data_IF_395001446417
#
_entry.id   IF_395001446417
#
_cell.length_a   1.000
_cell.length_b   1.000
_cell.length_c   1.000
_cell.angle_alpha   90.00
_cell.angle_beta   90.00
_cell.angle_gamma   90.00
#
_symmetry.space_group_name_H-M   'P 1'
#
loop_
_entity.id
_entity.type
_entity.pdbx_description
1 polymer ?
#
# COMPACT_ATOMS: atom_id res chain seq x y z
N UNK A 1 6.18 48.20 12.51
CA UNK A 1 6.66 46.82 12.97
C UNK A 1 7.60 46.40 12.52
N UNK A 2 8.52 46.47 13.80
CA UNK A 2 10.31 46.05 13.18
C UNK A 2 9.72 44.42 12.98
N UNK A 3 10.34 44.15 12.12
CA UNK A 3 10.73 42.73 11.72
C UNK A 3 12.06 42.63 11.66
N UNK A 4 12.29 41.68 13.28
CA UNK A 4 14.06 41.36 13.62
C UNK A 4 14.16 40.14 13.36
N UNK A 5 15.89 40.12 13.07
CA UNK A 5 16.52 38.47 13.02
C UNK A 5 17.56 38.80 13.99
N UNK A 6 17.05 37.91 15.07
CA UNK A 6 17.88 37.74 16.37
C UNK A 6 18.77 36.44 16.26
N UNK A 7 20.22 36.40 16.32
CA UNK A 7 20.92 35.10 16.56
C UNK A 7 21.21 35.50 18.34
N UNK A 8 20.63 34.46 18.86
CA UNK A 8 20.30 33.70 20.39
C UNK A 8 22.23 33.92 20.56
N UNK A 9 22.78 34.12 21.56
CA UNK A 9 24.26 34.42 21.76
C UNK A 9 24.17 32.92 23.20
N UNK A 10 22.97 32.76 23.69
CA UNK A 10 22.62 31.68 24.96
C UNK A 10 23.38 30.19 24.08
N UNK A 11 23.86 30.00 23.51
CA UNK A 11 24.38 29.08 23.35
C UNK A 11 23.95 27.75 22.55
N UNK A 12 22.14 28.29 22.04
CA UNK A 12 21.38 27.21 21.47
C UNK A 12 21.62 27.15 20.21
N UNK A 13 22.05 28.60 19.76
CA UNK A 13 21.99 28.77 18.09
C UNK A 13 21.06 28.94 17.47
N UNK A 14 19.93 29.35 17.94
CA UNK A 14 18.50 29.86 17.60
C UNK A 14 19.07 31.09 16.31
N UNK A 15 17.95 30.82 15.35
CA UNK A 15 17.68 32.43 15.04
C UNK A 15 15.95 32.57 14.77
N UNK A 16 16.36 33.39 15.26
CA UNK A 16 14.69 33.96 15.97
C UNK A 16 13.93 35.35 15.15
N UNK A 17 12.85 34.80 14.09
CA UNK A 17 12.38 35.85 13.34
C UNK A 17 11.08 36.60 14.23
N UNK A 18 10.78 37.51 14.46
CA UNK A 18 9.55 37.73 15.29
C UNK A 18 9.20 39.01 13.91
N UNK A 19 7.34 38.19 13.47
CA UNK A 19 6.58 38.81 12.88
C UNK A 19 5.63 38.03 12.80
N UNK A 20 4.33 38.87 12.28
CA UNK A 20 2.84 38.21 12.07
C UNK A 20 3.33 37.26 10.57
N UNK A 21 4.45 37.76 9.37
CA UNK A 21 3.94 37.24 8.45
C UNK A 21 5.33 37.00 7.75
N UNK A 22 6.07 36.00 7.76
CA UNK A 22 7.04 35.83 6.90
C UNK A 22 6.87 35.22 5.18
N UNK A 23 7.25 36.33 4.44
CA UNK A 23 7.01 36.03 3.09
C UNK A 23 8.23 35.56 2.66
N UNK A 24 8.71 34.67 2.26
CA UNK A 24 9.59 33.70 1.34
C UNK A 24 9.44 33.93 -0.25
N UNK A 25 10.41 34.71 -0.95
CA UNK A 25 10.09 34.53 -2.25
C UNK A 25 11.49 33.66 -2.65
N UNK A 26 11.14 32.25 -2.45
CA UNK A 26 11.89 30.81 -2.87
C UNK A 26 11.11 29.53 -3.42
N UNK A 27 11.73 29.41 -4.17
CA UNK A 27 10.93 27.92 -4.37
C UNK A 27 11.13 26.85 -3.75
N UNK A 28 12.70 26.77 -2.72
CA UNK A 28 12.75 26.01 -1.77
C UNK A 28 12.64 26.20 -0.54
N UNK A 29 12.31 25.70 0.49
CA UNK A 29 13.22 25.54 2.34
C UNK A 29 13.34 24.57 2.71
N UNK A 30 15.10 24.81 2.89
CA UNK A 30 16.25 23.07 2.98
C UNK A 30 16.22 22.84 4.67
N UNK A 31 16.25 21.56 4.89
CA UNK A 31 16.61 21.62 6.47
C UNK A 31 17.79 20.43 6.55
N UNK A 32 19.09 21.29 7.10
CA UNK A 32 19.94 19.94 6.34
C UNK A 32 20.94 20.18 7.68
N UNK A 33 21.14 19.07 8.41
CA UNK A 33 22.04 18.70 9.34
C UNK A 33 22.63 17.06 9.12
N UNK A 34 24.24 17.28 8.40
CA UNK A 34 24.92 16.31 7.99
C UNK A 34 25.20 15.37 9.00
N UNK A 35 25.25 15.49 10.55
CA UNK A 35 25.03 14.52 11.43
C UNK A 35 23.58 13.90 11.99
N UNK A 36 22.62 14.29 10.84
CA UNK A 36 21.60 13.29 11.24
C UNK A 36 21.20 12.61 10.03
N UNK A 37 22.09 12.84 9.16
CA UNK A 37 22.02 12.12 7.24
C UNK A 37 21.98 10.70 7.74
N UNK A 38 21.47 9.59 7.11
CA UNK A 38 21.62 8.26 6.64
C UNK A 38 22.25 8.59 5.21
N UNK A 39 22.24 9.10 4.48
CA UNK A 39 23.06 9.18 3.40
C UNK A 39 24.09 10.72 3.17
N UNK A 40 25.40 10.42 2.98
CA UNK A 40 25.93 11.73 2.34
C UNK A 40 25.66 12.76 1.23
N UNK A 41 25.09 12.00 0.50
CA UNK A 41 24.06 12.57 -0.79
C UNK A 41 22.94 13.29 -0.39
N UNK A 42 22.57 14.21 -1.62
CA UNK A 42 20.89 14.55 -1.85
C UNK A 42 20.44 15.57 -1.40
N UNK A 43 19.65 16.41 -2.21
CA UNK A 43 19.34 17.65 -1.40
C UNK A 43 18.21 17.44 -0.45
N UNK A 44 18.36 18.15 0.82
CA UNK A 44 17.39 18.23 1.92
C UNK A 44 16.16 18.91 1.50
N UNK A 45 15.41 19.44 0.54
CA UNK A 45 13.94 20.21 0.25
C UNK A 45 13.48 19.79 1.42
N UNK A 46 12.64 20.52 2.35
CA UNK A 46 11.85 20.49 3.34
C UNK A 46 10.18 20.26 2.65
N UNK A 47 9.94 21.84 2.49
CA UNK A 47 9.21 22.22 1.94
C UNK A 47 9.74 22.45 0.32
N UNK A 48 9.19 22.52 -0.43
CA UNK A 48 8.89 22.84 -2.04
C UNK A 48 7.50 23.35 -2.41
N UNK A 49 7.59 24.72 -2.97
CA UNK A 49 6.24 25.18 -3.81
C UNK A 49 6.85 24.66 -5.17
N UNK A 50 6.19 23.55 -5.83
CA UNK A 50 6.55 22.68 -6.74
C UNK A 50 5.53 22.96 -7.72
N UNK A 51 6.33 22.54 -9.38
CA UNK A 51 5.84 23.17 -10.08
C UNK A 51 4.37 23.00 -10.90
N UNK A 52 3.62 22.21 -9.93
CA UNK A 52 2.05 22.27 -10.00
C UNK A 52 1.38 23.34 -8.86
N UNK A 53 2.30 24.32 -8.67
CA UNK A 53 1.83 25.69 -7.63
C UNK A 53 1.35 24.91 -6.15
N UNK A 54 1.70 23.56 -5.95
CA UNK A 54 1.09 22.85 -4.66
C UNK A 54 2.40 22.98 -3.56
N UNK A 55 2.07 22.85 -2.39
CA UNK A 55 3.07 22.84 -1.09
C UNK A 55 3.51 21.16 -0.92
N UNK A 56 4.65 20.84 -1.29
CA UNK A 56 4.69 19.76 -1.22
C UNK A 56 5.76 19.15 -0.05
N UNK A 57 5.74 18.27 0.80
CA UNK A 57 6.86 17.94 2.16
C UNK A 57 7.69 17.21 1.38
N UNK A 58 8.72 16.81 1.54
CA UNK A 58 9.90 16.09 1.04
C UNK A 58 10.00 15.54 -0.46
N UNK A 59 10.17 16.42 -0.95
CA UNK A 59 9.80 17.03 -2.59
C UNK A 59 10.41 15.62 -3.07
N UNK A 60 10.38 14.68 -3.81
CA UNK A 60 11.36 13.71 -5.02
C UNK A 60 11.71 12.63 -4.03
N UNK A 61 11.47 12.73 -2.74
CA UNK A 61 12.25 11.66 -1.54
C UNK A 61 13.26 11.98 -1.30
N UNK A 62 13.86 13.81 -1.12
CA UNK A 62 14.96 14.03 -0.80
C UNK A 62 15.21 13.73 0.49
N UNK A 63 14.73 13.39 1.21
CA UNK A 63 14.73 12.73 2.86
C UNK A 63 14.63 11.64 2.67
N UNK A 64 15.35 10.30 2.58
CA UNK A 64 15.80 8.60 2.16
C UNK A 64 14.83 8.64 3.97
N UNK A 65 14.66 9.11 4.65
CA UNK A 65 13.89 8.49 5.83
C UNK A 65 12.68 9.20 6.03
N UNK A 66 11.96 9.14 4.75
CA UNK A 66 10.48 9.91 4.22
C UNK A 66 9.84 11.05 5.37
N UNK A 67 8.66 11.53 5.62
CA UNK A 67 8.24 11.89 6.32
C UNK A 67 7.79 11.32 7.21
N UNK A 68 7.49 11.66 8.67
CA UNK A 68 6.84 11.05 9.88
C UNK A 68 6.04 11.90 10.36
N UNK A 69 4.76 11.80 10.53
CA UNK A 69 3.74 12.90 11.25
C UNK A 69 3.30 12.21 12.70
N UNK A 70 3.89 12.20 13.46
CA UNK A 70 3.40 11.90 14.97
C UNK A 70 1.99 12.42 15.67
N UNK A 71 1.60 11.88 16.22
CA UNK A 71 -0.47 12.09 16.52
C UNK A 71 -1.24 11.95 15.57
N UNK A 72 -2.16 12.44 15.99
CA UNK A 72 -3.66 12.21 15.16
C UNK A 72 -3.62 13.37 14.11
N UNK A 73 -3.72 13.25 12.41
CA UNK A 73 -3.43 13.58 11.82
C UNK A 73 -5.26 13.82 11.70
N UNK A 74 -5.72 15.53 11.16
CA UNK A 74 -7.01 15.28 10.56
C UNK A 74 -7.16 15.82 9.25
N UNK A 75 -7.11 15.11 8.11
CA UNK A 75 -6.93 15.64 6.79
C UNK A 75 -8.53 15.74 6.34
N UNK A 76 -8.55 17.32 6.19
CA UNK A 76 -9.96 17.62 5.51
C UNK A 76 -9.96 18.03 4.07
N UNK A 77 -10.73 17.27 3.50
CA UNK A 77 -10.98 17.57 1.65
C UNK A 77 -10.75 15.91 0.90
N UNK A 78 -10.76 15.92 -0.05
CA UNK A 78 -9.88 15.04 -0.70
C UNK A 78 -9.20 14.55 -0.75
N UNK A 79 -8.48 13.21 0.06
CA UNK A 79 -6.76 12.76 0.27
C UNK A 79 -6.50 11.25 -1.09
N UNK A 80 -5.50 11.40 -1.41
CA UNK A 80 -5.55 10.19 -2.55
C UNK A 80 -3.81 9.55 -2.01
N UNK A 81 -3.98 8.79 -1.80
CA UNK A 81 -2.85 7.75 -1.14
C UNK A 81 -2.09 7.31 -2.47
N UNK A 82 -1.09 7.33 -3.27
CA UNK A 82 -0.82 6.52 -4.26
C UNK A 82 0.40 5.26 -3.89
N UNK A 83 0.48 4.42 -4.02
CA UNK A 83 1.10 3.02 -3.81
C UNK A 83 0.04 2.34 -2.50
N UNK A 84 1.14 1.97 -1.61
CA UNK A 84 0.56 1.22 -0.33
C UNK A 84 -0.10 1.83 0.48
N UNK A 85 -0.94 1.77 0.99
CA UNK A 85 -1.29 2.54 1.79
C UNK A 85 -2.03 1.48 3.45
N UNK A 86 -1.20 1.31 4.14
CA UNK A 86 -1.72 0.44 5.75
C UNK A 86 -2.35 1.40 6.43
N UNK A 87 -3.61 0.88 7.14
CA UNK A 87 -4.47 1.46 8.14
C UNK A 87 -3.88 0.37 9.58
N UNK A 88 -3.57 0.90 10.27
CA UNK A 88 -3.67 -0.04 11.67
C UNK A 88 -4.47 0.25 12.52
N UNK A 89 -5.50 -0.66 13.04
CA UNK A 89 -6.56 -0.56 14.51
C UNK A 89 -7.81 -0.10 13.33
N UNK A 90 -8.74 0.42 13.74
CA UNK A 90 -9.81 0.39 13.16
C UNK A 90 -10.19 2.02 12.22
N UNK A 91 -10.19 1.18 10.85
CA UNK A 91 -11.25 2.04 9.69
C UNK A 91 -12.51 2.27 9.78
N UNK A 92 -13.31 3.41 10.14
CA UNK A 92 -14.58 3.97 9.66
C UNK A 92 -14.90 4.93 8.07
N UNK A 93 -15.56 4.02 7.58
CA UNK A 93 -15.95 5.47 6.46
C UNK A 93 -17.27 5.24 6.23
N UNK A 94 -17.86 6.25 6.69
CA UNK A 94 -18.69 6.76 6.33
C UNK A 94 -19.40 7.25 5.19
N UNK A 95 -19.25 6.99 4.13
CA UNK A 95 -19.18 7.31 3.21
C UNK A 95 -19.27 5.67 1.95
N UNK A 96 -19.12 5.98 0.91
CA UNK A 96 -19.00 4.93 -0.61
C UNK A 96 -17.76 4.47 -0.31
N UNK A 97 -17.65 3.00 -0.21
CA UNK A 97 -16.13 2.52 -0.61
C UNK A 97 -16.36 1.51 -1.58
N UNK A 98 -15.57 1.98 -3.01
CA UNK A 98 -15.14 1.13 -3.56
C UNK A 98 -13.64 0.61 -3.44
N UNK A 99 -13.69 -0.76 -3.62
CA UNK A 99 -12.45 -1.56 -3.55
C UNK A 99 -12.55 -2.51 -4.83
N UNK A 100 -11.47 -2.49 -5.31
CA UNK A 100 -11.51 -2.93 -7.10
C UNK A 100 -9.94 -3.95 -6.73
N UNK A 101 -10.68 -5.08 -6.71
CA UNK A 101 -9.31 -6.06 -7.00
C UNK A 101 -9.19 -6.91 -8.30
N UNK A 102 -8.20 -7.38 -8.62
CA UNK A 102 -7.76 -8.38 -9.78
C UNK A 102 -7.99 -9.81 -9.34
N UNK A 103 -9.20 -10.35 -10.15
CA UNK A 103 -9.35 -11.65 -9.53
C UNK A 103 -7.93 -12.37 -10.27
N UNK A 104 -6.98 -12.78 -9.81
CA UNK A 104 -6.06 -14.48 -10.68
C UNK A 104 -7.02 -15.50 -10.79
N UNK A 105 -7.07 -15.98 -11.96
CA UNK A 105 -7.68 -17.38 -12.33
C UNK A 105 -6.36 -18.02 -13.37
N UNK A 106 -5.74 -19.08 -12.32
CA UNK A 106 -4.89 -19.97 -12.66
C UNK A 106 -6.03 -21.36 -12.58
N UNK A 107 -5.44 -22.02 -14.41
CA UNK A 107 -5.81 -23.26 -14.16
C UNK A 107 -4.70 -24.29 -13.71
N UNK A 108 -4.61 -25.24 -12.86
CA UNK A 108 -3.81 -26.62 -12.29
C UNK A 108 -3.98 -27.68 -12.60
N UNK A 109 -3.13 -28.19 -13.92
CA UNK A 109 -3.20 -29.50 -14.31
C UNK A 109 -2.08 -30.46 -13.21
N UNK A 110 -2.90 -31.08 -12.49
CA UNK A 110 -2.13 -31.63 -10.86
C UNK A 110 -2.28 -33.28 -11.51
N UNK A 111 -1.08 -33.95 -11.89
CA UNK A 111 -1.36 -35.44 -11.99
C UNK A 111 -1.86 -35.99 -10.69
N UNK A 112 -1.57 -35.10 -9.71
CA UNK A 112 -1.54 -35.91 -7.67
C UNK A 112 -2.79 -35.08 -7.23
N UNK A 113 -3.89 -34.45 -8.27
CA UNK A 113 -4.72 -33.65 -7.51
C UNK A 113 -4.70 -32.97 -6.53
N UNK A 114 -3.21 -32.08 -6.17
CA UNK A 114 -2.40 -31.60 -5.02
C UNK A 114 -2.71 -30.15 -5.29
N UNK A 115 -3.44 -28.65 -4.52
CA UNK A 115 -3.35 -27.88 -4.62
C UNK A 115 -1.83 -26.96 -4.36
N UNK A 116 -1.93 -25.65 -5.12
CA UNK A 116 -0.50 -24.80 -4.79
C UNK A 116 -0.35 -25.05 -3.54
N UNK A 117 1.27 -24.85 -3.04
CA UNK A 117 1.55 -24.31 -1.49
C UNK A 117 1.73 -23.01 -1.71
N UNK A 118 1.55 -22.53 -2.66
CA UNK A 118 1.86 -20.29 -3.06
C UNK A 118 0.37 -19.97 -3.76
N UNK A 119 -0.14 -19.06 -2.98
CA UNK A 119 -1.01 -18.06 -3.53
C UNK A 119 -1.02 -17.20 -2.07
N UNK A 120 -1.50 -15.75 -3.20
CA UNK A 120 -2.37 -15.07 -1.93
C UNK A 120 -3.49 -14.86 -1.51
N UNK A 121 -4.25 -14.48 -0.31
CA UNK A 121 -5.67 -14.67 -0.06
C UNK A 121 -6.75 -13.64 -0.95
N UNK A 122 -7.35 -14.73 -1.44
CA UNK A 122 -8.16 -13.81 -2.62
C UNK A 122 -8.28 -14.53 -3.93
N UNK A 123 -7.07 -15.09 -4.01
CA UNK A 123 -6.60 -15.72 -5.55
C UNK A 123 -7.74 -16.86 -5.22
N UNK A 124 -8.19 -16.99 -6.50
CA UNK A 124 -9.27 -18.24 -7.01
C UNK A 124 -8.10 -19.23 -8.35
N UNK A 125 -8.90 -20.47 -7.89
CA UNK A 125 -8.21 -21.44 -8.93
C UNK A 125 -8.88 -22.62 -9.28
N UNK A 126 -9.17 -22.83 -10.54
CA UNK A 126 -9.97 -24.43 -11.52
C UNK A 126 -8.80 -25.50 -11.45
N UNK A 127 -9.52 -26.39 -11.00
CA UNK A 127 -8.70 -27.09 -10.80
C UNK A 127 -9.55 -28.60 -11.55
N UNK A 128 -8.95 -28.86 -12.78
CA UNK A 128 -9.60 -29.87 -13.49
C UNK A 128 -8.96 -31.51 -13.14
N UNK A 129 -10.09 -32.56 -12.83
CA UNK A 129 -9.58 -33.43 -12.12
C UNK A 129 -10.11 -34.66 -13.09
N UNK A 130 -8.92 -35.13 -13.77
CA UNK A 130 -9.55 -36.28 -14.43
C UNK A 130 -9.03 -37.66 -13.81
N UNK A 131 -10.12 -38.24 -13.70
CA UNK A 131 -10.04 -39.44 -13.14
C UNK A 131 -10.61 -40.90 -14.31
N UNK A 132 -9.64 -41.14 -14.24
CA UNK A 132 -9.16 -42.22 -14.94
C UNK A 132 -9.50 -43.49 -14.57
N UNK A 133 -10.90 -44.08 -14.87
CA UNK A 133 -11.74 -45.53 -15.04
C UNK A 133 -11.21 -46.34 -16.22
N UNK A 134 -11.04 -48.24 -15.51
CA UNK A 134 -11.44 -48.88 -16.35
C UNK A 134 -12.27 -48.74 -17.95
N UNK A 135 -13.21 -48.19 -17.20
CA UNK A 135 -14.94 -47.61 -17.82
C UNK A 135 -15.10 -46.83 -18.14
N UNK A 136 -14.53 -45.53 -17.89
CA UNK A 136 -14.64 -43.94 -18.23
C UNK A 136 -13.87 -43.20 -17.75
N UNK A 137 -13.77 -42.05 -18.81
CA UNK A 137 -12.82 -40.92 -18.35
C UNK A 137 -13.86 -39.75 -17.66
N UNK A 138 -13.88 -39.65 -15.95
CA UNK A 138 -14.84 -38.62 -15.32
C UNK A 138 -13.57 -37.30 -15.50
N UNK A 139 -14.22 -36.29 -15.97
CA UNK A 139 -13.53 -35.06 -15.85
C UNK A 139 -14.47 -33.87 -14.64
N UNK A 140 -13.58 -33.67 -13.56
CA UNK A 140 -14.77 -32.86 -12.69
C UNK A 140 -13.89 -31.61 -12.30
N UNK A 141 -14.49 -30.73 -12.22
CA UNK A 141 -13.79 -29.21 -11.97
C UNK A 141 -14.06 -28.71 -10.85
N UNK A 142 -13.35 -28.40 -10.42
CA UNK A 142 -13.58 -27.94 -8.74
C UNK A 142 -12.43 -26.38 -8.88
N UNK A 143 -13.54 -25.60 -7.75
CA UNK A 143 -13.18 -24.51 -7.48
C UNK A 143 -12.57 -24.06 -6.10
N UNK A 144 -11.68 -23.24 -6.25
CA UNK A 144 -10.75 -22.90 -4.72
C UNK A 144 -10.62 -21.72 -4.06
N UNK A 145 -10.76 -21.29 -3.37
CA UNK A 145 -10.76 -20.17 -2.81
C UNK A 145 -9.30 -20.15 -1.95
N UNK A 146 -8.00 -18.95 -1.93
CA UNK A 146 -7.33 -19.32 -0.87
C UNK A 146 -8.00 -17.90 0.56
N UNK A 147 -7.98 -18.49 1.58
CA UNK A 147 -8.72 -17.72 2.50
C UNK A 147 -7.49 -17.51 3.62
N UNK A 148 -6.23 -18.21 3.79
CA UNK A 148 -5.42 -17.81 4.34
C UNK A 148 -3.87 -18.05 4.02
N UNK A 149 -2.72 -17.01 4.85
CA UNK A 149 -1.35 -17.59 4.16
C UNK A 149 -0.81 -17.59 5.68
N UNK A 150 0.18 -18.41 5.81
CA UNK A 150 0.24 -18.46 7.36
C UNK A 150 2.18 -18.21 6.88
N UNK A 151 2.16 -17.05 7.31
CA UNK A 151 4.24 -16.67 7.10
C UNK A 151 4.99 -17.40 8.00
N UNK A 152 5.68 -18.60 8.48
CA UNK A 152 6.16 -19.57 9.16
C UNK A 152 7.58 -18.77 9.35
N UNK A 153 7.99 -18.17 10.27
CA UNK A 153 9.53 -18.47 10.74
C UNK A 153 10.34 -19.29 10.36
N UNK A 154 10.39 -20.07 8.92
CA UNK A 154 11.31 -20.86 8.45
C UNK A 154 11.04 -22.39 7.90
N UNK A 155 9.36 -22.97 8.07
CA UNK A 155 8.74 -23.91 7.57
C UNK A 155 7.59 -23.45 6.31
N UNK A 156 8.12 -22.76 5.30
CA UNK A 156 7.52 -22.33 3.83
C UNK A 156 6.55 -21.36 4.45
N UNK A 157 5.82 -20.88 3.17
CA UNK A 157 4.60 -20.67 2.76
C UNK A 157 3.50 -21.60 3.26
N UNK A 158 2.41 -21.75 4.05
CA UNK A 158 1.30 -22.29 4.39
C UNK A 158 -0.33 -21.80 3.75
N UNK A 159 -0.41 -22.07 2.88
CA UNK A 159 -1.40 -21.27 2.28
C UNK A 159 -2.90 -22.35 2.41
N UNK A 160 -3.69 -21.85 2.75
CA UNK A 160 -4.72 -22.30 3.04
C UNK A 160 -6.33 -22.11 1.92
N UNK A 161 -6.47 -23.46 0.96
CA UNK A 161 -7.28 -23.54 0.13
C UNK A 161 -8.72 -24.02 0.95
N UNK A 162 -9.54 -23.14 0.20
CA UNK A 162 -10.67 -23.47 0.75
C UNK A 162 -12.12 -23.53 -0.42
N UNK A 163 -12.38 -24.80 -0.61
CA UNK A 163 -13.31 -25.42 -1.92
C UNK A 163 -14.64 -24.03 -2.08
N UNK A 164 -14.42 -23.93 -3.13
CA UNK A 164 -16.64 -23.11 -3.23
C UNK A 164 -17.02 -24.30 -3.82
N UNK A 165 -18.16 -24.54 -3.13
CA UNK A 165 -19.18 -25.20 -3.72
C UNK A 165 -20.22 -25.07 -4.76
N UNK A 166 -19.90 -25.20 -5.94
CA UNK A 166 -21.00 -24.92 -6.79
C UNK A 166 -22.49 -25.33 -6.65
N UNK A 167 -23.05 -24.21 -6.97
CA UNK A 167 -24.39 -24.14 -6.01
C UNK A 167 -25.55 -24.51 -7.00
N UNK A 168 -27.02 -24.58 -7.25
CA UNK A 168 -28.04 -25.47 -8.27
C UNK A 168 -27.48 -25.48 -9.42
N UNK A 169 -27.64 -26.51 -10.47
CA UNK A 169 -26.86 -26.02 -11.33
C UNK A 169 -28.00 -24.87 -12.68
N UNK A 170 -27.12 -24.03 -13.29
CA UNK A 170 -27.74 -22.71 -13.92
C UNK A 170 -28.49 -23.79 -15.30
N UNK A 171 -29.49 -23.28 -15.57
CA UNK A 171 -30.53 -24.15 -16.45
C UNK A 171 -29.78 -23.31 -17.44
N UNK A 172 -28.83 -22.70 -18.07
CA UNK A 172 -28.33 -22.35 -19.42
C UNK A 172 -27.61 -21.21 -19.26
N UNK A 173 -27.13 -20.95 -20.35
CA UNK A 173 -26.54 -19.33 -20.72
C UNK A 173 -28.43 -18.86 -21.73
N UNK A 174 -28.22 -17.35 -21.52
CA UNK A 174 -29.38 -16.56 -21.70
C UNK A 174 -29.00 -16.28 -23.33
N UNK A 175 -28.86 -16.60 -24.09
CA UNK A 175 -28.74 -16.04 -25.66
C UNK A 175 -29.71 -14.45 -24.98
N UNK A 176 -29.09 -13.39 -25.82
CA UNK A 176 -29.90 -11.97 -25.00
C UNK A 176 -30.52 -11.26 -26.30
#
# INVERSE_FOLDING_TARGET
MNSDIKLDSEGTGWVTIESNVLKVNASDLMLDSSARRSSAEGHRRALVHDESDGLTLNFAGDYPGNVTIEGGANIRGPTRIKGDGRIEGRAQIDGGLSVRGRLRLHRIDSPDNALPRTGNVGDIIVVQNATITPEALLNDVSLWICIGKRIGLGQGDEVYWQPLSAGAPVAGTRDD
#
